data_IF_317750296628
#
_entry.id   IF_317750296628
#
_cell.length_a   1.000
_cell.length_b   1.000
_cell.length_c   1.000
_cell.angle_alpha   90.00
_cell.angle_beta   90.00
_cell.angle_gamma   90.00
#
_symmetry.space_group_name_H-M   'P 1'
#
loop_
_entity.id
_entity.type
_entity.pdbx_description
1 polymer ?
#
# COMPACT_ATOMS: atom_id res chain seq x y z
N UNK A 1 8.84 15.24 3.36
CA UNK A 1 8.28 13.55 3.03
C UNK A 1 7.89 13.93 1.86
N UNK A 2 8.76 12.46 1.13
CA UNK A 2 8.93 12.03 0.01
C UNK A 2 7.81 11.62 0.04
N UNK A 3 6.90 11.84 -1.01
CA UNK A 3 5.37 10.87 -1.47
C UNK A 3 5.92 9.98 -2.54
N UNK A 4 6.69 8.66 -1.62
CA UNK A 4 6.81 7.47 -2.65
C UNK A 4 6.11 6.54 -1.63
N UNK A 5 5.80 5.52 -2.81
CA UNK A 5 5.00 4.43 -1.96
C UNK A 5 6.53 3.48 -1.20
N UNK A 6 5.97 3.56 0.03
CA UNK A 6 6.21 2.86 1.07
C UNK A 6 5.61 1.65 0.95
N UNK A 7 5.98 0.61 0.43
CA UNK A 7 5.26 -0.89 0.70
C UNK A 7 5.59 -1.34 1.69
N UNK A 8 6.13 -1.41 2.41
CA UNK A 8 6.73 -2.58 3.67
C UNK A 8 5.91 -1.46 5.17
N UNK A 9 5.41 0.05 4.98
CA UNK A 9 4.14 0.60 5.70
C UNK A 9 2.94 0.39 5.16
N UNK A 10 2.80 -0.01 3.72
CA UNK A 10 1.70 -0.01 2.86
C UNK A 10 1.14 -1.26 3.77
N UNK A 11 1.81 -2.41 3.77
CA UNK A 11 1.82 -3.53 4.07
C UNK A 11 1.37 -4.10 5.59
N UNK A 12 1.93 -3.12 5.95
CA UNK A 12 1.81 -3.29 7.84
C UNK A 12 0.33 -2.57 8.11
N UNK A 13 -0.03 -1.83 7.37
CA UNK A 13 -1.55 -0.93 7.89
C UNK A 13 -2.48 -1.89 7.59
N UNK A 14 -1.94 -2.38 5.91
CA UNK A 14 -2.96 -3.81 5.54
C UNK A 14 -3.40 -4.58 6.27
N UNK A 15 -2.34 -5.25 7.17
CA UNK A 15 -1.93 -6.31 7.82
C UNK A 15 -2.53 -5.96 9.80
N UNK A 16 -2.57 -4.60 9.59
CA UNK A 16 -3.27 -4.01 11.21
C UNK A 16 -4.77 -3.97 10.69
N UNK A 17 -5.45 -3.87 9.71
CA UNK A 17 -6.66 -3.23 9.54
C UNK A 17 -7.35 -4.73 8.79
N UNK A 18 -6.47 -5.96 8.31
CA UNK A 18 -6.66 -7.12 8.15
C UNK A 18 -7.07 -7.87 9.65
N UNK A 19 -6.13 -7.98 10.54
CA UNK A 19 -6.01 -8.52 11.89
C UNK A 19 -7.50 -7.97 12.84
N UNK A 20 -7.67 -6.39 12.64
CA UNK A 20 -9.00 -5.99 13.31
C UNK A 20 -9.74 -6.43 12.71
N UNK A 21 -10.02 -7.21 11.24
CA UNK A 21 -11.12 -7.86 11.06
C UNK A 21 -11.24 -9.55 11.41
N UNK A 22 -10.40 -9.91 11.98
CA UNK A 22 -10.42 -11.58 12.43
C UNK A 22 -10.04 -11.98 10.96
N UNK A 23 -9.35 -11.06 9.99
CA UNK A 23 -9.23 -11.80 8.51
C UNK A 23 -7.78 -12.77 8.31
N UNK A 24 -6.84 -12.16 8.94
CA UNK A 24 -5.54 -12.39 9.14
C UNK A 24 -4.89 -12.00 10.41
N UNK A 25 -4.05 -13.24 10.53
CA UNK A 25 -3.44 -12.80 12.27
C UNK A 25 -1.78 -12.78 12.04
N UNK A 26 -1.76 -11.19 11.33
CA UNK A 26 -0.27 -10.65 11.15
C UNK A 26 0.00 -9.45 11.63
N UNK A 27 0.99 -10.16 12.67
CA UNK A 27 1.27 -8.60 13.49
C UNK A 27 2.08 -7.57 12.56
N UNK A 28 1.53 -6.03 12.70
CA UNK A 28 1.84 -5.02 11.60
C UNK A 28 3.25 -4.53 11.58
N UNK A 29 3.68 -4.95 12.86
CA UNK A 29 5.32 -4.70 12.99
C UNK A 29 6.25 -5.79 13.07
N UNK A 30 5.94 -6.62 12.80
CA UNK A 30 6.90 -7.79 11.99
C UNK A 30 6.34 -7.93 10.92
N UNK A 31 5.27 -7.33 10.22
CA UNK A 31 5.32 -7.66 9.08
C UNK A 31 6.15 -6.39 8.11
N UNK A 32 6.33 -5.15 8.87
CA UNK A 32 6.81 -3.89 8.70
C UNK A 32 8.84 -4.41 8.72
N UNK A 33 9.10 -5.02 9.87
CA UNK A 33 10.49 -4.82 9.74
C UNK A 33 10.60 -6.04 9.00
N UNK A 34 9.60 -7.22 8.29
CA UNK A 34 10.45 -8.21 7.22
C UNK A 34 10.26 -7.79 6.26
N UNK A 35 9.65 -7.30 5.83
CA UNK A 35 8.87 -6.53 4.50
C UNK A 35 10.86 -5.34 4.28
N UNK A 36 10.75 -4.58 5.13
CA UNK A 36 11.98 -3.72 5.28
C UNK A 36 13.47 -3.95 4.49
N UNK A 37 13.14 -5.61 5.53
CA UNK A 37 14.34 -6.29 5.09
C UNK A 37 14.56 -7.19 3.83
N UNK A 38 13.52 -7.54 3.15
CA UNK A 38 12.79 -8.59 2.45
C UNK A 38 12.86 -8.23 1.45
N UNK A 39 12.62 -7.22 0.80
CA UNK A 39 11.66 -6.21 -0.39
C UNK A 39 13.02 -5.24 -0.48
N UNK A 40 13.26 -5.27 -1.79
CA UNK A 40 14.19 -4.54 -2.66
C UNK A 40 13.54 -3.45 -3.62
N UNK A 41 13.29 -2.38 -3.30
CA UNK A 41 12.90 -1.52 -4.86
C UNK A 41 13.89 -1.40 -5.69
N UNK A 42 13.15 -1.86 -6.82
CA UNK A 42 14.33 -2.21 -7.93
C UNK A 42 13.80 -0.95 -9.43
N UNK A 43 13.18 -0.28 -9.26
CA UNK A 43 12.06 0.80 -10.07
C UNK A 43 11.11 1.38 -9.54
N UNK A 44 10.93 2.93 -9.99
CA UNK A 44 9.43 3.48 -9.49
C UNK A 44 9.43 4.58 -10.55
N UNK A 45 7.91 5.10 -11.24
CA UNK A 45 7.45 6.23 -11.75
C UNK A 45 6.05 6.42 -11.01
N UNK A 46 6.70 7.99 -9.94
CA UNK A 46 5.35 8.03 -9.30
C UNK A 46 5.88 9.84 -9.60
N UNK A 47 4.38 10.28 -9.68
CA UNK A 47 4.23 11.91 -9.35
C UNK A 47 3.13 12.17 -8.46
N UNK A 48 3.61 13.01 -7.62
CA UNK A 48 2.74 13.81 -6.95
C UNK A 48 1.56 14.60 -7.33
N UNK A 49 0.06 13.87 -6.78
CA UNK A 49 -1.24 14.25 -7.40
C UNK A 49 -1.98 15.13 -6.21
N UNK A 50 -2.26 16.49 -6.62
CA UNK A 50 -3.63 16.89 -5.61
C UNK A 50 -4.84 16.56 -6.31
N UNK A 51 -5.80 15.94 -5.57
CA UNK A 51 -6.85 15.32 -5.60
C UNK A 51 -8.26 16.26 -5.18
N UNK A 52 -9.21 16.36 -5.20
CA UNK A 52 -10.20 17.13 -5.01
C UNK A 52 -11.17 15.61 -4.20
N UNK A 53 -10.82 16.20 -2.73
CA UNK A 53 -11.69 15.07 -1.84
C UNK A 53 -13.40 15.46 -1.11
N UNK A 54 -13.40 16.52 -0.88
CA UNK A 54 -14.73 17.43 -0.84
C UNK A 54 -14.86 18.39 -0.93
N UNK A 55 -16.37 18.92 -0.66
CA UNK A 55 -16.00 20.34 -0.64
C UNK A 55 -16.61 20.60 0.89
N UNK A 56 -16.37 22.04 1.65
CA UNK A 56 -16.40 22.13 2.78
C UNK A 56 -16.95 23.22 3.07
N UNK A 57 -17.49 24.15 3.57
CA UNK A 57 -18.09 25.77 3.19
C UNK A 57 -17.89 26.61 1.58
N UNK A 58 -18.03 25.59 0.92
CA UNK A 58 -18.29 25.89 -0.08
C UNK A 58 -17.22 26.21 -0.72
N UNK A 59 -15.84 25.26 0.05
CA UNK A 59 -14.69 25.11 -0.64
C UNK A 59 -13.96 24.09 -1.11
N UNK A 60 -13.39 23.86 -1.63
CA UNK A 60 -12.48 22.61 -2.15
C UNK A 60 -11.90 21.68 -1.23
N UNK A 61 -12.21 21.10 -0.04
CA UNK A 61 -10.92 20.55 0.22
C UNK A 61 -10.24 19.20 -0.14
N UNK A 62 -8.74 19.76 -0.27
CA UNK A 62 -8.03 18.41 -1.30
C UNK A 62 -6.98 17.45 -0.63
N UNK A 63 -6.57 16.51 -1.09
CA UNK A 63 -5.85 15.65 -0.29
C UNK A 63 -4.26 15.67 -1.42
N UNK A 64 -3.47 15.42 -0.64
CA UNK A 64 -2.30 15.06 -2.03
C UNK A 64 -2.05 13.57 -1.59
N UNK A 65 -1.43 13.37 -2.98
CA UNK A 65 -0.91 11.67 -2.46
C UNK A 65 -0.28 11.65 -3.95
N UNK A 66 -0.27 10.03 -4.61
CA UNK A 66 0.73 10.38 -6.06
C UNK A 66 0.34 9.05 -6.33
N UNK A 67 0.51 9.40 -7.89
CA UNK A 67 -0.06 7.87 -8.49
C UNK A 67 1.86 7.82 -9.81
N UNK A 68 1.14 6.58 -10.23
CA UNK A 68 3.00 5.65 -10.64
C UNK A 68 2.40 4.34 -10.47
N UNK A 69 3.70 3.88 -10.30
CA UNK A 69 4.85 2.04 -9.90
C UNK A 69 5.88 2.60 -9.12
N UNK A 70 5.45 1.20 -8.19
CA UNK A 70 6.84 0.88 -7.95
C UNK A 70 6.96 -0.55 -8.05
N UNK A 71 8.64 -1.31 -8.15
CA UNK A 71 8.59 -2.96 -8.45
C UNK A 71 9.43 -2.70 -7.76
N UNK A 72 9.44 -4.15 -6.92
CA UNK A 72 10.16 -4.69 -5.90
C UNK A 72 10.75 -6.41 -6.01
N UNK A 73 11.72 -6.67 -5.65
CA UNK A 73 11.91 -7.69 -5.55
C UNK A 73 11.98 -8.69 -4.42
N UNK A 74 11.71 -9.41 -4.38
CA UNK A 74 11.60 -10.47 -2.80
C UNK A 74 12.99 -11.45 -2.95
N UNK A 75 13.77 -10.57 -1.74
CA UNK A 75 15.35 -11.35 -1.77
C UNK A 75 15.01 -12.07 -0.37
N UNK A 76 13.59 -12.67 0.33
CA UNK A 76 13.68 -13.60 1.25
C UNK A 76 12.63 -14.46 1.10
N UNK A 77 12.60 -15.49 0.87
CA UNK A 77 11.37 -15.84 -0.11
C UNK A 77 10.83 -16.72 0.87
N UNK A 78 10.99 -17.04 2.01
CA UNK A 78 9.93 -17.41 3.47
C UNK A 78 8.90 -16.42 3.67
N UNK A 79 8.46 -15.25 3.28
CA UNK A 79 7.81 -14.56 3.25
C UNK A 79 6.53 -14.60 2.03
N UNK A 80 7.08 -15.10 1.28
CA UNK A 80 6.56 -15.18 -0.07
C UNK A 80 4.93 -15.61 0.54
N UNK A 81 4.29 -16.45 0.99
CA UNK A 81 3.11 -16.95 1.11
C UNK A 81 2.33 -15.81 2.03
N UNK A 82 3.28 -14.84 3.05
CA UNK A 82 2.34 -13.52 3.74
C UNK A 82 2.58 -12.98 2.73
N UNK A 83 3.48 -12.45 1.77
CA UNK A 83 3.36 -11.47 0.98
C UNK A 83 2.12 -11.48 -0.12
N UNK A 84 1.78 -12.44 -0.37
CA UNK A 84 1.59 -12.87 -1.77
C UNK A 84 -0.51 -12.62 -1.43
N UNK A 85 -0.73 -13.37 0.43
CA UNK A 85 -2.35 -12.65 0.78
C UNK A 85 -1.96 -11.10 0.65
N UNK A 86 -1.31 -10.78 1.34
CA UNK A 86 -1.15 -9.04 1.56
C UNK A 86 -1.33 -8.43 0.36
N UNK A 87 -0.77 -8.59 -0.91
CA UNK A 87 -1.00 -7.99 -2.21
C UNK A 87 -2.15 -8.44 -2.57
N UNK A 88 -3.10 -10.25 -2.25
CA UNK A 88 -4.30 -10.22 -2.88
C UNK A 88 -5.09 -9.40 -2.29
N UNK A 89 -5.06 -8.69 -1.05
CA UNK A 89 -5.90 -8.14 -0.04
C UNK A 89 -5.96 -6.81 -0.75
N UNK A 90 -4.74 -6.55 -1.23
CA UNK A 90 -4.58 -5.12 -1.74
C UNK A 90 -5.06 -4.73 -2.80
N UNK A 91 -4.84 -5.57 -4.15
CA UNK A 91 -5.55 -5.41 -5.01
C UNK A 91 -6.91 -5.29 -4.98
N UNK A 92 -7.69 -6.02 -3.82
CA UNK A 92 -8.82 -6.75 -3.75
C UNK A 92 -9.57 -5.04 -2.94
N UNK A 93 -9.03 -4.48 -2.02
CA UNK A 93 -9.22 -3.75 -1.22
C UNK A 93 -9.10 -2.34 -1.27
N UNK A 94 -7.61 -2.78 -2.31
CA UNK A 94 -7.16 -0.77 -1.92
C UNK A 94 -5.91 -0.86 -1.14
N UNK A 95 -5.44 0.40 -0.99
CA UNK A 95 -4.50 0.92 0.11
C UNK A 95 -4.73 2.01 0.39
N UNK A 96 -4.70 2.40 1.96
CA UNK A 96 -4.10 3.55 2.73
C UNK A 96 -5.46 4.30 2.82
N UNK A 97 -5.63 5.52 3.15
CA UNK A 97 -7.49 6.36 3.33
C UNK A 97 -8.30 6.48 2.26
N UNK A 98 -9.54 6.51 2.98
CA UNK A 98 -10.69 6.57 1.62
C UNK A 98 -10.68 5.44 0.51
N UNK A 99 -10.33 4.66 0.64
CA UNK A 99 -10.85 3.33 -0.37
C UNK A 99 -12.30 3.29 -0.66
N UNK A 100 -13.36 3.71 0.30
CA UNK A 100 -14.61 3.49 -0.29
C UNK A 100 -14.73 4.61 -0.91
N UNK A 101 -14.34 5.58 -1.39
CA UNK A 101 -14.46 6.87 -2.46
C UNK A 101 -13.35 6.83 -3.61
N UNK A 102 -12.40 5.44 -3.55
CA UNK A 102 -11.90 4.96 -4.93
C UNK A 102 -10.62 5.59 -4.80
N UNK A 103 -9.99 5.60 -3.69
CA UNK A 103 -8.58 6.13 -3.41
C UNK A 103 -7.67 5.10 -2.97
N UNK A 104 -6.48 4.98 -3.61
CA UNK A 104 -5.48 3.80 -2.96
C UNK A 104 -6.05 2.86 -3.92
N UNK A 105 -6.44 2.59 -4.97
CA UNK A 105 -6.45 1.69 -5.96
C UNK A 105 -5.32 1.18 -6.29
N UNK A 106 -4.66 -0.13 -6.80
CA UNK A 106 -3.89 -0.73 -6.90
C UNK A 106 -3.85 -1.95 -7.40
N UNK A 107 -3.02 -2.08 -8.61
CA UNK A 107 -2.89 -3.27 -9.54
C UNK A 107 -1.60 -4.03 -9.06
N UNK A 108 -1.36 -5.42 -8.80
CA UNK A 108 -0.19 -5.80 -8.43
C UNK A 108 -0.34 -7.37 -9.96
N UNK A 109 1.08 -7.02 -10.37
CA UNK A 109 1.16 -7.94 -11.11
C UNK A 109 3.01 -8.11 -11.40
N UNK A 110 3.31 -9.33 -11.54
CA UNK A 110 4.79 -9.71 -11.68
C UNK A 110 4.88 -9.35 -12.73
N UNK A 111 6.25 -8.48 -12.72
CA UNK A 111 7.80 -8.10 -13.43
C UNK A 111 8.16 -9.63 -14.45
N UNK A 112 7.93 -9.45 -15.54
CA UNK A 112 8.29 -10.99 -16.83
C UNK A 112 9.79 -10.95 -16.66
#
# INVERSE_FOLDING_TARGET
>A
YKLLPDLPLALALLAHDLRLRGVLDANPRRVRKWAELALAEIDYRVRPVTALYTVRDGKPAVERGFIGYVSYELLDSLGRELLSKLLGFAQRLGLGKSRSLGFGHVEVAPLA
#
